data_IF_415032534005
#
_entry.id   IF_415032534005
#
_cell.length_a   1.000
_cell.length_b   1.000
_cell.length_c   1.000
_cell.angle_alpha   90.00
_cell.angle_beta   90.00
_cell.angle_gamma   90.00
#
_symmetry.space_group_name_H-M   'P 1'
#
loop_
_entity.id
_entity.type
_entity.pdbx_description
1 polymer ?
#
# COMPACT_ATOMS: atom_id res chain seq x y z
N UNK A 1 5.51 -9.51 14.28
CA UNK A 1 4.58 -8.27 14.38
C UNK A 1 3.50 -8.94 15.07
N UNK A 2 2.78 -8.42 16.11
CA UNK A 2 1.26 -8.42 16.80
C UNK A 2 0.28 -7.68 15.95
N UNK A 3 -0.34 -8.02 15.51
CA UNK A 3 -1.28 -6.60 14.19
C UNK A 3 -2.50 -7.03 14.44
N UNK A 4 -3.86 -6.75 15.05
CA UNK A 4 -4.89 -6.54 15.56
C UNK A 4 -5.42 -5.78 14.09
N UNK A 5 -6.36 -6.79 12.82
CA UNK A 5 -7.07 -6.18 11.80
C UNK A 5 -8.18 -5.93 12.01
N UNK A 6 -8.67 -4.34 12.06
CA UNK A 6 -10.01 -3.22 12.26
C UNK A 6 -11.10 -3.87 11.89
N UNK A 7 -11.09 -4.78 10.61
CA UNK A 7 -11.94 -5.39 10.29
C UNK A 7 -12.01 -6.24 9.14
N UNK A 8 -13.05 -7.36 8.27
CA UNK A 8 -12.94 -7.63 7.01
C UNK A 8 -13.57 -6.61 5.65
N UNK A 9 -13.20 -5.43 5.77
CA UNK A 9 -14.00 -4.60 5.46
C UNK A 9 -12.86 -3.69 4.20
N UNK A 10 -12.42 -3.66 3.17
CA UNK A 10 -11.36 -2.43 3.05
C UNK A 10 -11.84 -0.96 3.13
N UNK A 11 -10.65 -0.41 3.69
CA UNK A 11 -11.19 1.07 4.38
C UNK A 11 -10.97 1.88 2.56
N UNK A 12 -10.35 1.62 1.86
CA UNK A 12 -11.02 2.18 0.70
C UNK A 12 -9.94 1.37 -0.50
N UNK A 13 -9.60 1.85 -1.76
CA UNK A 13 -9.10 1.47 -2.91
C UNK A 13 -8.37 2.20 -3.77
N UNK A 14 -6.97 1.83 -4.22
CA UNK A 14 -6.68 2.82 -5.56
C UNK A 14 -6.26 1.84 -6.86
N UNK A 15 -6.80 2.64 -7.83
CA UNK A 15 -6.90 1.91 -9.38
C UNK A 15 -5.54 2.70 -10.15
N UNK A 16 -4.61 1.90 -10.79
CA UNK A 16 -3.87 2.52 -11.69
C UNK A 16 -4.14 1.41 -13.10
N UNK A 17 -3.60 1.68 -13.79
CA UNK A 17 -3.33 1.38 -15.23
C UNK A 17 -1.55 0.75 -15.29
N UNK A 18 -1.60 -0.30 -16.12
CA UNK A 18 -0.35 -0.66 -16.56
C UNK A 18 0.59 0.25 -17.53
N UNK A 19 1.21 0.39 -17.22
CA UNK A 19 2.44 1.11 -18.90
C UNK A 19 2.15 0.10 -20.00
N UNK A 20 2.20 0.38 -21.36
CA UNK A 20 1.76 0.13 -22.54
C UNK A 20 2.44 -1.30 -23.00
N UNK A 21 3.54 -1.36 -21.95
CA UNK A 21 4.99 -2.49 -22.28
C UNK A 21 4.40 -3.39 -21.29
N UNK A 22 3.68 -3.24 -20.18
CA UNK A 22 3.33 -4.04 -19.82
C UNK A 22 3.15 -5.66 -20.40
N UNK A 23 4.02 -6.89 -20.05
CA UNK A 23 3.43 -8.00 -20.86
C UNK A 23 3.14 -8.85 -19.81
N UNK A 24 1.75 -9.19 -19.93
CA UNK A 24 1.45 -9.93 -19.12
C UNK A 24 1.67 -11.30 -18.99
N UNK A 25 1.85 -12.23 -18.12
CA UNK A 25 2.22 -13.32 -18.83
C UNK A 25 1.11 -14.78 -18.88
N UNK A 26 -0.07 -13.38 -18.48
CA UNK A 26 -1.97 -14.80 -18.82
C UNK A 26 -1.96 -14.17 -20.42
N UNK A 27 -2.36 -15.29 -20.99
CA UNK A 27 -3.54 -15.00 -22.00
C UNK A 27 -4.77 -13.85 -22.13
N UNK A 28 -5.03 -13.57 -21.41
CA UNK A 28 -5.54 -12.28 -20.99
C UNK A 28 -4.78 -11.17 -20.95
N UNK A 29 -4.74 -9.47 -22.08
CA UNK A 29 -4.19 -8.95 -21.42
C UNK A 29 -4.77 -8.06 -20.05
N UNK A 30 -3.70 -7.62 -19.26
CA UNK A 30 -3.75 -7.25 -17.88
C UNK A 30 -3.83 -4.94 -18.15
N UNK A 31 -4.50 -4.93 -18.23
CA UNK A 31 -4.75 -3.44 -18.01
C UNK A 31 -4.53 -2.56 -17.31
N UNK A 32 -4.50 -3.10 -16.04
CA UNK A 32 -4.51 -2.25 -14.61
C UNK A 32 -4.66 -3.33 -13.42
N UNK A 33 -4.57 -2.62 -12.93
CA UNK A 33 -4.48 -3.26 -11.20
C UNK A 33 -5.36 -2.26 -10.48
N UNK A 34 -6.21 -2.81 -9.18
CA UNK A 34 -6.85 -2.63 -8.13
C UNK A 34 -6.29 -3.17 -6.31
N UNK A 35 -5.98 -2.19 -6.23
CA UNK A 35 -5.57 -2.24 -5.20
C UNK A 35 -6.01 -2.05 -3.75
N UNK A 36 -6.29 -2.80 -2.61
CA UNK A 36 -7.65 -2.62 -1.76
C UNK A 36 -6.74 -2.47 -0.41
N UNK A 37 -7.06 -1.55 0.26
CA UNK A 37 -5.97 -1.21 2.02
C UNK A 37 -7.00 -1.69 2.67
N UNK A 38 -6.29 -2.34 3.83
CA UNK A 38 -6.79 -2.92 5.32
C UNK A 38 -6.29 -2.09 6.26
N UNK A 39 -7.31 -1.72 7.42
CA UNK A 39 -6.77 -0.92 8.52
C UNK A 39 -6.31 -2.37 9.42
N UNK A 40 -4.94 -1.84 9.89
CA UNK A 40 -4.79 -3.09 11.36
C UNK A 40 -3.85 -1.48 11.91
N UNK A 41 -3.76 -2.38 13.77
CA UNK A 41 -3.07 -1.79 14.50
C UNK A 41 -2.37 -2.70 15.15
N UNK A 42 -0.79 -2.13 15.53
CA UNK A 42 0.47 -2.80 15.85
C UNK A 42 -0.26 -2.78 17.15
N UNK A 43 0.03 -3.86 17.94
CA UNK A 43 0.44 -3.84 19.54
C UNK A 43 2.02 -3.92 19.95
N UNK A 44 2.52 -4.79 19.18
CA UNK A 44 4.01 -5.36 19.62
C UNK A 44 5.05 -5.59 18.56
N UNK A 45 6.21 -6.01 18.64
CA UNK A 45 6.88 -6.41 17.66
C UNK A 45 7.79 -5.24 16.52
N UNK A 46 8.21 -5.77 15.66
CA UNK A 46 8.97 -4.54 14.89
C UNK A 46 9.31 -5.68 13.02
N UNK A 47 8.68 -4.89 12.03
CA UNK A 47 9.02 -5.26 10.39
C UNK A 47 10.16 -5.94 10.54
N UNK A 48 10.38 -7.19 9.78
CA UNK A 48 11.67 -7.63 9.58
C UNK A 48 11.09 -8.11 7.86
N UNK A 49 12.21 -7.16 7.17
CA UNK A 49 12.55 -7.74 5.85
C UNK A 49 12.91 -8.72 5.77
N UNK A 50 12.59 -9.40 4.55
CA UNK A 50 13.53 -10.55 3.97
C UNK A 50 14.22 -10.48 3.08
N UNK A 51 14.79 -9.10 2.65
CA UNK A 51 15.99 -8.37 1.51
C UNK A 51 15.81 -9.20 0.26
N UNK A 52 14.36 -9.36 -0.15
CA UNK A 52 14.29 -10.22 -1.18
C UNK A 52 13.65 -9.33 -2.53
N UNK A 53 12.28 -9.05 -2.32
CA UNK A 53 11.80 -8.36 -2.47
C UNK A 53 11.26 -6.88 -1.83
N UNK A 54 11.10 -7.10 -0.39
CA UNK A 54 11.22 -6.00 0.10
C UNK A 54 12.83 -5.80 0.86
N UNK A 55 13.76 -4.75 0.44
CA UNK A 55 14.57 -4.12 0.91
C UNK A 55 14.70 -3.37 2.05
N UNK A 56 14.02 -2.48 2.42
CA UNK A 56 13.81 -1.67 3.36
C UNK A 56 12.48 -1.40 4.14
N UNK A 57 12.63 -0.79 4.46
CA UNK A 57 10.93 -0.36 5.15
C UNK A 57 11.35 1.28 6.50
N UNK A 58 10.18 1.78 6.38
CA UNK A 58 9.97 3.49 7.62
C UNK A 58 8.65 3.02 7.92
N UNK A 59 8.61 3.73 9.32
CA UNK A 59 7.67 4.09 9.76
C UNK A 59 7.84 5.58 9.87
N UNK A 60 6.22 6.19 8.74
CA UNK A 60 6.34 7.80 8.65
C UNK A 60 4.90 7.85 8.80
N UNK A 61 4.88 9.66 9.39
CA UNK A 61 4.12 10.34 9.83
C UNK A 61 3.40 10.36 8.58
N UNK A 62 1.46 10.81 8.27
CA UNK A 62 1.19 11.23 7.16
C UNK A 62 1.62 12.24 6.49
N UNK A 63 2.55 12.91 7.20
CA UNK A 63 2.99 14.58 6.49
C UNK A 63 4.05 14.02 5.64
N UNK A 64 5.15 12.80 6.53
CA UNK A 64 6.16 12.75 5.71
C UNK A 64 6.01 11.75 4.74
N UNK A 65 4.85 11.43 4.25
CA UNK A 65 4.48 10.09 3.49
C UNK A 65 4.72 10.52 1.99
N UNK A 66 4.30 12.00 2.23
CA UNK A 66 4.23 13.02 0.56
C UNK A 66 5.74 12.89 -0.03
N UNK A 67 6.80 12.76 0.60
CA UNK A 67 8.15 12.19 0.29
C UNK A 67 8.78 11.33 0.02
N UNK A 68 8.29 9.89 -0.16
CA UNK A 68 8.64 8.79 -0.37
C UNK A 68 7.67 8.05 -0.92
N UNK A 69 5.92 8.46 -1.55
CA UNK A 69 5.18 7.88 -2.60
C UNK A 69 4.93 8.96 -3.42
N UNK A 70 4.40 8.39 -5.12
CA UNK A 70 4.55 9.41 -5.87
C UNK A 70 3.06 10.45 -5.21
N UNK A 71 2.98 11.33 -5.60
CA UNK A 71 1.67 12.09 -5.28
C UNK A 71 0.46 11.97 -5.45
N UNK A 72 0.09 11.13 -6.85
CA UNK A 72 -1.07 9.89 -7.36
C UNK A 72 -1.51 9.20 -6.03
N UNK A 73 -0.55 8.80 -5.94
CA UNK A 73 -0.94 7.61 -4.72
C UNK A 73 -1.41 8.34 -3.16
N UNK A 74 -0.08 9.42 -2.66
CA UNK A 74 -0.54 9.92 -1.93
C UNK A 74 -1.87 10.62 -1.86
N UNK A 75 -2.27 11.27 -2.89
CA UNK A 75 -3.48 11.62 -3.00
C UNK A 75 -4.97 10.65 -2.56
N UNK A 76 -4.51 9.50 -3.08
CA UNK A 76 -5.68 8.13 -3.08
C UNK A 76 -5.37 8.31 -1.63
N UNK A 77 -4.96 7.78 -0.91
CA UNK A 77 -4.37 7.11 0.38
C UNK A 77 -4.59 8.09 1.49
N UNK A 78 -3.96 9.24 1.31
CA UNK A 78 -4.40 10.60 2.91
C UNK A 78 -5.42 10.32 3.57
N UNK A 79 -6.97 10.39 2.78
CA UNK A 79 -8.14 10.63 3.29
C UNK A 79 -8.30 9.39 4.18
N UNK A 80 -7.75 8.03 4.04
CA UNK A 80 -8.05 7.12 4.92
C UNK A 80 -7.10 6.88 5.90
N UNK A 81 -6.05 7.78 5.74
CA UNK A 81 -4.93 7.90 6.85
C UNK A 81 -5.54 8.98 7.82
N UNK A 82 -5.84 8.27 9.58
CA UNK A 82 -6.38 9.69 10.68
C UNK A 82 -5.27 10.80 10.77
N UNK A 83 -5.43 12.03 10.79
CA UNK A 83 -5.00 12.90 11.47
C UNK A 83 -5.32 13.14 12.76
N UNK A 84 -3.68 12.37 13.56
CA UNK A 84 -4.21 12.90 15.14
C UNK A 84 -4.01 14.51 15.79
#
# INVERSE_FOLDING_TARGET
MDLWYVGRVPIGHYNYSHPKEYKSESSVPVTGAKVFFMKAHIFAGQVQVDGKEVIDFAWVTKQEMKDYVSPEYYEAVKDMLSDL
#
